data_IF_830234945599
#
_entry.id   IF_830234945599
#
_cell.length_a   1.000
_cell.length_b   1.000
_cell.length_c   1.000
_cell.angle_alpha   90.00
_cell.angle_beta   90.00
_cell.angle_gamma   90.00
#
_symmetry.space_group_name_H-M   'P 1'
#
loop_
_entity.id
_entity.type
_entity.pdbx_description
1 polymer ?
#
# COMPACT_ATOMS: atom_id res chain seq x y z
N UNK A 1 9.53 -3.94 12.71
CA UNK A 1 9.77 -2.89 12.13
C UNK A 1 11.14 -2.47 10.72
N UNK A 2 12.21 -3.24 10.75
CA UNK A 2 12.98 -3.42 9.87
C UNK A 2 12.67 -3.28 7.96
N UNK A 3 11.65 -3.93 7.92
CA UNK A 3 10.90 -3.98 7.18
C UNK A 3 9.97 -2.67 6.50
N UNK A 4 9.47 -2.50 7.42
CA UNK A 4 8.84 -1.15 7.15
C UNK A 4 10.08 -0.17 6.96
N UNK A 5 10.89 0.36 7.52
CA UNK A 5 11.91 1.29 7.19
C UNK A 5 12.15 1.21 6.09
N UNK A 6 12.77 -0.24 5.50
CA UNK A 6 13.87 -0.18 4.27
C UNK A 6 12.37 -0.01 3.13
N UNK A 7 11.44 -0.15 3.20
CA UNK A 7 9.95 -0.02 2.41
C UNK A 7 10.01 1.68 2.50
N UNK A 8 9.31 2.28 3.39
CA UNK A 8 9.55 3.82 3.67
C UNK A 8 10.87 4.21 2.79
N UNK A 9 11.98 4.18 3.04
CA UNK A 9 13.05 4.65 2.78
C UNK A 9 13.33 4.60 1.15
N UNK A 10 12.65 3.10 0.38
CA UNK A 10 12.83 3.14 -0.56
C UNK A 10 11.91 3.30 -1.67
N UNK A 11 10.90 3.96 -1.18
CA UNK A 11 9.40 3.41 -1.56
C UNK A 11 9.75 5.29 -2.74
N UNK A 12 10.71 6.58 -2.61
CA UNK A 12 10.62 7.26 -3.53
C UNK A 12 11.04 6.40 -5.09
N UNK A 13 12.30 5.56 -4.77
CA UNK A 13 13.36 5.16 -5.94
C UNK A 13 12.05 4.16 -6.28
N UNK A 14 11.46 3.55 -6.18
CA UNK A 14 10.29 2.80 -6.65
C UNK A 14 9.45 3.40 -7.49
N UNK A 15 8.72 4.29 -6.96
CA UNK A 15 7.60 5.35 -8.12
C UNK A 15 8.24 6.32 -8.59
N UNK A 16 9.53 6.36 -8.88
CA UNK A 16 10.56 7.15 -9.62
C UNK A 16 10.95 5.91 -10.77
N UNK A 17 11.14 4.68 -10.98
CA UNK A 17 12.37 3.72 -11.46
C UNK A 17 11.56 4.10 -12.94
N UNK A 18 10.80 4.27 -13.20
CA UNK A 18 10.29 4.14 -14.80
C UNK A 18 9.80 5.12 -15.36
N UNK A 19 10.63 6.39 -14.74
CA UNK A 19 10.27 7.95 -15.13
C UNK A 19 11.33 8.29 -15.43
N UNK A 20 11.71 9.25 -16.69
CA UNK A 20 13.20 9.83 -16.74
C UNK A 20 12.69 11.11 -16.57
N UNK A 21 14.63 12.15 -16.69
CA UNK A 21 14.37 13.32 -16.61
C UNK A 21 13.99 14.45 -15.54
N UNK A 22 13.28 15.37 -15.44
CA UNK A 22 12.47 16.03 -14.29
C UNK A 22 11.72 15.89 -13.67
N UNK A 23 10.73 14.87 -14.44
CA UNK A 23 9.82 13.93 -13.67
C UNK A 23 10.49 12.72 -12.59
N UNK A 24 11.32 12.48 -12.90
CA UNK A 24 11.88 11.32 -11.90
C UNK A 24 12.12 12.02 -10.60
N UNK A 25 12.54 13.54 -10.66
CA UNK A 25 12.22 14.33 -9.60
C UNK A 25 11.46 14.45 -8.23
N UNK A 26 10.26 14.97 -9.21
CA UNK A 26 9.28 15.12 -8.94
C UNK A 26 8.65 13.66 -8.27
N UNK A 27 8.66 12.64 -9.08
CA UNK A 27 8.55 11.14 -8.38
C UNK A 27 8.77 11.33 -7.42
N UNK A 28 10.09 11.56 -7.09
CA UNK A 28 10.65 10.77 -5.75
C UNK A 28 10.27 12.34 -4.53
N UNK A 29 10.09 13.10 -5.09
CA UNK A 29 9.67 14.45 -4.20
C UNK A 29 7.97 14.17 -3.41
N UNK A 30 7.36 14.26 -4.53
CA UNK A 30 6.40 13.56 -4.35
C UNK A 30 5.62 12.72 -3.61
N UNK A 31 6.31 11.32 -3.93
CA UNK A 31 6.34 10.13 -2.86
C UNK A 31 7.17 10.44 -1.84
N UNK A 32 7.92 11.19 -0.85
CA UNK A 32 8.94 11.52 -0.37
C UNK A 32 7.91 12.14 1.00
N UNK A 33 6.97 12.88 0.09
CA UNK A 33 5.89 14.04 0.96
C UNK A 33 5.03 13.30 1.20
N UNK A 34 4.41 12.27 0.21
CA UNK A 34 2.89 11.65 0.71
C UNK A 34 3.61 10.94 1.48
N UNK A 35 4.57 9.91 1.64
CA UNK A 35 5.18 8.56 2.94
C UNK A 35 5.17 9.24 3.83
N UNK A 36 5.83 10.26 4.38
CA UNK A 36 5.80 11.48 5.61
C UNK A 36 4.29 12.06 5.81
N UNK A 37 3.96 12.01 5.41
CA UNK A 37 2.00 12.61 5.63
C UNK A 37 1.43 11.60 6.03
N UNK A 38 1.83 10.20 5.49
CA UNK A 38 0.68 9.14 5.63
C UNK A 38 0.92 8.79 6.88
N UNK A 39 2.23 8.97 7.50
CA UNK A 39 2.88 8.78 9.08
C UNK A 39 1.82 9.95 9.52
N UNK A 40 1.66 11.07 9.38
CA UNK A 40 0.54 11.66 10.34
C UNK A 40 -1.08 11.49 10.64
N UNK A 41 -1.11 11.07 9.29
CA UNK A 41 -2.29 10.51 9.05
C UNK A 41 -2.92 9.31 9.93
N UNK A 42 -1.79 8.49 10.08
CA UNK A 42 -1.44 6.85 11.01
C UNK A 42 -1.46 7.23 11.98
N UNK A 43 -0.79 8.47 12.40
CA UNK A 43 -0.37 7.98 14.04
C UNK A 43 -1.82 9.30 14.44
N UNK A 44 -2.58 9.81 14.08
CA UNK A 44 -3.71 10.23 14.40
C UNK A 44 -5.02 9.44 14.62
N UNK A 45 -5.06 8.42 13.64
CA UNK A 45 -6.39 7.64 13.13
C UNK A 45 -5.91 6.80 14.40
N UNK A 46 -4.56 5.90 14.14
CA UNK A 46 -3.98 5.26 15.53
C UNK A 46 -4.91 5.55 16.54
N UNK A 47 -4.41 6.99 17.02
CA UNK A 47 -5.11 7.38 18.33
C UNK A 47 -6.15 7.06 18.72
N UNK A 48 -6.68 8.08 17.75
CA UNK A 48 -8.47 8.27 17.82
C UNK A 48 -9.03 6.78 18.35
N UNK A 49 -8.63 5.52 17.39
CA UNK A 49 -9.46 4.59 17.07
C UNK A 49 -8.67 3.65 18.70
N UNK A 50 -7.63 4.00 19.12
CA UNK A 50 -6.85 3.27 20.01
C UNK A 50 -7.26 3.91 21.42
N UNK A 51 -8.27 4.79 21.53
CA UNK A 51 -8.07 5.80 23.05
C UNK A 51 -6.64 6.46 23.54
N UNK A 52 -6.01 6.92 22.60
CA UNK A 52 -4.98 7.59 22.76
C UNK A 52 -3.63 6.66 22.73
N UNK A 53 -3.48 5.39 22.70
CA UNK A 53 -2.29 4.66 22.35
C UNK A 53 -2.27 4.32 20.84
N UNK A 54 -0.92 3.71 20.57
CA UNK A 54 -0.81 3.65 19.10
C UNK A 54 -0.86 1.96 18.52
N UNK A 55 -1.02 1.53 17.94
CA UNK A 55 -1.64 -0.03 17.37
C UNK A 55 -0.04 -0.25 16.64
N UNK A 56 0.63 -0.91 17.04
CA UNK A 56 2.08 -1.18 16.20
C UNK A 56 1.97 -2.24 14.68
N UNK A 57 0.75 -2.44 14.54
CA UNK A 57 0.23 -2.85 12.92
C UNK A 57 -0.03 -1.59 12.38
N UNK A 58 -0.60 -0.72 12.95
CA UNK A 58 -0.91 0.54 11.90
C UNK A 58 0.23 0.97 11.59
N UNK A 59 1.28 1.04 12.93
CA UNK A 59 2.63 1.58 12.71
C UNK A 59 3.57 1.31 11.61
N UNK A 60 3.22 -0.06 11.59
CA UNK A 60 4.08 -1.24 10.71
C UNK A 60 3.44 -0.84 8.75
N UNK A 61 2.42 -0.82 8.50
CA UNK A 61 1.84 -1.37 7.72
C UNK A 61 1.22 0.29 7.29
N UNK A 62 0.16 1.32 7.77
CA UNK A 62 -0.62 2.05 7.18
C UNK A 62 0.21 3.24 7.22
N UNK A 63 1.32 3.78 7.60
CA UNK A 63 2.39 4.75 7.59
C UNK A 63 3.00 4.67 6.11
N UNK A 64 3.15 3.30 5.81
CA UNK A 64 3.71 3.08 4.17
C UNK A 64 2.23 3.64 2.94
N UNK A 65 1.05 3.95 3.15
CA UNK A 65 -0.12 3.78 2.41
C UNK A 65 0.13 5.04 1.56
N UNK A 66 0.24 6.19 2.14
CA UNK A 66 1.15 7.13 1.32
C UNK A 66 1.82 6.81 -0.31
N UNK A 67 2.87 6.16 -0.07
CA UNK A 67 3.78 5.60 -1.35
C UNK A 67 2.84 4.79 -1.98
N UNK A 68 1.85 3.91 -1.35
CA UNK A 68 1.18 3.61 -2.45
C UNK A 68 0.11 4.21 -3.65
N UNK A 69 -0.29 4.96 -2.28
CA UNK A 69 -1.47 6.15 -2.90
C UNK A 69 -1.12 7.10 -4.07
N UNK A 70 -0.02 7.58 -3.86
CA UNK A 70 0.57 8.66 -5.15
C UNK A 70 1.20 7.55 -6.26
N UNK A 71 1.19 6.97 -6.20
CA UNK A 71 1.82 5.50 -7.20
C UNK A 71 1.57 6.27 -8.77
N UNK A 72 0.60 6.12 -8.96
CA UNK A 72 -0.09 6.47 -10.26
C UNK A 72 0.24 8.00 -10.36
N UNK A 73 0.14 9.12 -9.73
CA UNK A 73 0.13 10.57 -9.62
C UNK A 73 2.02 10.90 -9.59
N UNK A 74 2.61 10.34 -8.93
CA UNK A 74 4.02 10.87 -8.31
C UNK A 74 4.97 11.43 -9.08
N UNK A 75 4.97 11.14 -10.77
CA UNK A 75 5.59 12.31 -11.62
C UNK A 75 5.08 13.26 -12.00
N UNK A 76 3.28 13.44 -11.52
CA UNK A 76 2.46 14.62 -12.13
C UNK A 76 2.54 15.30 -11.69
N UNK A 77 2.36 16.71 -11.83
CA UNK A 77 2.21 17.97 -11.51
C UNK A 77 1.31 18.36 -10.27
N UNK A 78 1.33 17.66 -9.21
CA UNK A 78 0.10 17.37 -8.05
C UNK A 78 0.31 18.50 -6.90
N UNK A 79 1.97 19.22 -7.40
CA UNK A 79 2.28 20.15 -6.10
C UNK A 79 2.55 19.06 -5.22
N UNK A 80 3.57 19.93 -3.78
CA UNK A 80 3.65 19.65 -2.46
C UNK A 80 2.58 19.54 -1.37
N UNK A 81 1.51 20.12 -2.30
CA UNK A 81 -0.07 20.02 -1.35
C UNK A 81 -1.03 18.94 -1.55
N UNK A 82 -0.84 18.66 -2.86
CA UNK A 82 -1.61 17.21 -3.58
C UNK A 82 -0.86 16.33 -2.89
N UNK A 83 0.11 16.26 -2.88
CA UNK A 83 0.98 14.97 -2.17
C UNK A 83 0.93 14.74 -0.45
N UNK A 84 0.75 15.74 0.08
CA UNK A 84 1.25 15.75 1.62
C UNK A 84 -0.87 15.28 1.99
N UNK A 85 -1.76 16.04 1.43
CA UNK A 85 -3.43 15.56 1.14
C UNK A 85 -3.35 14.40 0.52
N UNK A 86 -3.16 13.63 -0.32
CA UNK A 86 -3.13 12.18 -0.63
C UNK A 86 -2.39 11.02 0.76
N UNK A 87 -1.21 11.50 0.79
CA UNK A 87 -0.59 11.03 1.87
C UNK A 87 -1.19 10.62 3.28
N UNK A 88 -1.76 11.84 3.69
CA UNK A 88 -2.55 12.32 5.12
C UNK A 88 -3.72 11.31 5.00
N UNK A 89 -4.77 11.63 3.71
CA UNK A 89 -5.66 10.89 3.82
C UNK A 89 -5.57 8.90 3.78
N UNK A 90 -4.49 8.63 2.99
CA UNK A 90 -4.08 7.62 2.83
C UNK A 90 -3.65 6.58 4.25
N UNK A 91 -2.97 7.36 5.25
CA UNK A 91 -2.89 6.64 6.10
C UNK A 91 -3.54 6.68 7.18
N UNK A 92 -4.81 7.74 7.03
CA UNK A 92 -6.11 8.15 7.62
C UNK A 92 -6.54 7.15 7.61
N UNK A 93 -6.84 6.59 5.97
CA UNK A 93 -8.21 5.50 5.21
C UNK A 93 -7.66 4.11 6.14
N UNK A 94 -6.45 4.04 5.60
CA UNK A 94 -5.63 2.58 5.74
C UNK A 94 -5.96 1.81 6.74
N UNK A 95 -5.75 2.93 7.97
CA UNK A 95 -5.68 2.86 9.70
C UNK A 95 -7.15 2.36 9.96
N UNK A 96 -8.09 3.19 9.69
CA UNK A 96 -9.55 3.01 9.83
C UNK A 96 -9.93 1.57 9.14
N UNK A 97 -8.91 0.94 7.99
CA UNK A 97 -9.04 -0.23 7.48
C UNK A 97 -8.66 -1.14 8.18
N UNK A 98 -7.26 -1.53 8.61
CA UNK A 98 -7.04 -1.84 9.97
C UNK A 98 -7.78 -1.96 11.39
N UNK A 99 -8.02 -1.14 11.63
CA UNK A 99 -9.26 -1.42 12.86
C UNK A 99 -10.55 -1.71 12.63
N UNK A 100 -11.33 -1.65 11.45
CA UNK A 100 -12.78 -1.85 11.41
C UNK A 100 -12.75 -2.90 10.13
N UNK A 101 -12.33 -2.22 8.83
CA UNK A 101 -12.06 -3.44 7.75
C UNK A 101 -11.79 -4.60 8.11
N UNK A 102 -10.70 -5.22 8.31
CA UNK A 102 -9.61 -6.27 8.16
C UNK A 102 -10.47 -7.27 9.62
N UNK A 103 -10.89 -6.58 10.41
CA UNK A 103 -11.79 -7.72 11.47
C UNK A 103 -13.38 -8.15 10.52
N UNK A 104 -13.75 -7.44 9.79
CA UNK A 104 -15.34 -7.59 8.83
C UNK A 104 -14.76 -8.65 7.85
N UNK A 105 -13.36 -8.60 7.52
CA UNK A 105 -13.04 -9.06 6.29
C UNK A 105 -13.27 -11.15 7.41
N UNK A 106 -12.77 -11.18 7.90
CA UNK A 106 -12.33 -12.49 8.41
C UNK A 106 -13.72 -12.95 9.05
N UNK A 107 -14.93 -12.31 9.68
CA UNK A 107 -15.93 -12.94 9.79
C UNK A 107 -16.74 -13.06 8.82
N UNK A 108 -16.38 -13.01 7.59
CA UNK A 108 -16.68 -13.36 6.39
C UNK A 108 -15.78 -14.40 5.51
N UNK A 109 -15.14 -14.90 6.53
CA UNK A 109 -13.82 -15.60 6.58
C UNK A 109 -12.88 -15.35 4.95
N UNK A 110 -12.52 -14.27 4.86
CA UNK A 110 -11.58 -13.57 4.08
C UNK A 110 -10.43 -13.10 4.85
N UNK A 111 -9.43 -14.34 4.81
CA UNK A 111 -8.09 -13.99 5.73
C UNK A 111 -7.29 -13.13 5.07
N UNK A 112 -7.05 -11.76 5.85
CA UNK A 112 -5.85 -11.02 4.89
C UNK A 112 -4.51 -11.00 6.24
N UNK A 113 -3.83 -12.17 6.05
CA UNK A 113 -3.08 -11.96 7.29
C UNK A 113 -1.82 -10.85 7.54
N UNK A 114 -1.60 -9.90 7.09
CA UNK A 114 -0.75 -8.68 6.61
C UNK A 114 -2.04 -7.61 6.61
N UNK A 115 -2.86 -7.66 6.35
CA UNK A 115 -3.93 -6.66 5.92
C UNK A 115 -3.63 -6.15 4.73
N UNK A 116 -3.39 -6.54 3.79
CA UNK A 116 -3.04 -5.81 2.65
C UNK A 116 -3.65 -5.14 1.55
N UNK A 117 -5.11 -5.93 2.00
CA UNK A 117 -5.77 -5.14 1.60
C UNK A 117 -6.31 -3.34 1.98
N UNK A 118 -6.09 -3.46 2.94
CA UNK A 118 -5.91 -2.09 3.79
C UNK A 118 -4.51 -1.20 3.34
N UNK A 119 -3.36 -1.88 3.54
CA UNK A 119 -2.14 -1.29 3.00
C UNK A 119 -1.79 -0.88 1.21
N UNK A 120 -2.50 -2.06 0.50
CA UNK A 120 -2.11 -2.20 -0.79
C UNK A 120 -3.71 -1.85 -1.73
N UNK A 121 -4.67 -2.39 -1.07
CA UNK A 121 -5.25 -2.53 -1.91
C UNK A 121 -6.53 -1.24 -1.70
N UNK A 122 -6.99 -0.48 -0.60
CA UNK A 122 -7.44 0.29 -0.36
C UNK A 122 -6.35 1.83 -1.01
N UNK A 123 -5.29 1.89 -0.53
CA UNK A 123 -4.95 3.16 -0.74
C UNK A 123 -4.14 2.90 -2.53
N UNK A 124 -4.24 2.00 -3.05
CA UNK A 124 -4.22 1.79 -4.93
C UNK A 124 -5.31 2.16 -5.35
N UNK A 125 -6.57 1.72 -4.75
CA UNK A 125 -7.65 2.46 -5.60
C UNK A 125 -7.68 3.97 -5.56
N UNK A 126 -7.28 4.39 -4.05
CA UNK A 126 -7.14 6.06 -3.90
C UNK A 126 -6.19 6.28 -5.18
N UNK A 127 -5.11 5.70 -5.31
CA UNK A 127 -4.08 6.22 -6.26
C UNK A 127 -4.46 6.24 -8.18
N UNK A 128 -5.30 4.91 -8.31
CA UNK A 128 -6.45 5.25 -9.33
C UNK A 128 -7.16 6.24 -9.28
N UNK A 129 -7.91 6.43 -8.66
CA UNK A 129 -8.89 8.07 -8.37
C UNK A 129 -7.90 9.07 -9.05
N UNK A 130 -6.91 9.15 -7.95
CA UNK A 130 -6.43 10.80 -8.33
C UNK A 130 -5.35 10.34 -9.62
N UNK A 131 -5.51 9.32 -10.22
CA UNK A 131 -4.97 9.62 -11.59
C UNK A 131 -6.35 9.75 -12.78
N UNK A 132 -7.54 9.64 -12.59
CA UNK A 132 -8.67 9.51 -13.33
C UNK A 132 -8.75 10.99 -12.96
N UNK A 133 -8.75 11.65 -11.45
CA UNK A 133 -8.73 13.56 -11.17
C UNK A 133 -8.15 14.23 -11.67
N UNK A 134 -7.19 13.81 -12.12
CA UNK A 134 -6.05 14.50 -12.36
C UNK A 134 -6.17 14.22 -13.89
N UNK A 135 -6.22 13.50 -14.61
CA UNK A 135 -6.65 13.16 -16.55
C UNK A 135 -7.73 14.03 -16.67
N UNK A 136 -9.04 14.07 -15.55
CA UNK A 136 -9.75 14.92 -16.50
C UNK A 136 -9.78 16.64 -16.33
N UNK A 137 -8.57 17.30 -15.53
CA UNK A 137 -8.53 18.82 -15.56
C UNK A 137 -7.82 18.96 -17.42
N UNK A 138 -8.91 20.01 -17.56
CA UNK A 138 -8.77 20.61 -18.71
C UNK A 138 -7.16 21.19 -18.89
N UNK A 139 -6.42 22.09 -20.07
CA UNK A 139 -5.48 22.37 -20.72
C UNK A 139 -5.44 24.01 -20.24
N UNK A 140 -6.59 24.49 -19.98
CA UNK A 140 -6.40 26.08 -20.08
C UNK A 140 -6.58 26.90 -18.08
N UNK A 141 -5.96 25.73 -17.67
CA UNK A 141 -6.03 26.21 -16.00
C UNK A 141 -4.29 27.09 -15.62
N UNK A 142 -4.33 28.36 -15.92
CA UNK A 142 -3.12 29.17 -16.28
C UNK A 142 -2.40 29.22 -15.40
N UNK A 143 -1.73 27.78 -14.79
CA UNK A 143 0.05 27.47 -14.24
C UNK A 143 0.63 26.50 -15.38
N UNK A 144 1.02 27.40 -16.07
CA UNK A 144 1.53 26.86 -17.75
C UNK A 144 2.57 27.95 -17.70
N UNK A 145 3.60 28.57 -17.17
CA UNK A 145 4.86 29.44 -18.14
C UNK A 145 5.98 28.78 -17.34
N UNK A 146 5.89 28.09 -16.14
CA UNK A 146 7.10 27.80 -15.92
C UNK A 146 7.33 26.22 -15.21
N UNK A 147 6.21 25.21 -15.48
CA UNK A 147 6.34 23.71 -14.75
C UNK A 147 6.27 23.13 -15.98
N UNK A 148 6.88 21.97 -16.45
CA UNK A 148 6.61 20.75 -17.17
C UNK A 148 5.78 20.18 -17.25
N UNK A 149 4.57 20.48 -17.88
CA UNK A 149 2.88 19.70 -17.63
C UNK A 149 2.90 18.51 -17.99
N UNK A 150 3.58 17.89 -17.51
CA UNK A 150 3.75 16.18 -17.73
C UNK A 150 2.13 16.12 -16.81
N UNK A 151 1.10 15.97 -17.72
CA UNK A 151 -0.20 15.03 -17.49
C UNK A 151 0.38 13.83 -17.47
N UNK A 152 -1.15 12.85 -17.20
CA UNK A 152 -1.29 11.42 -17.70
C UNK A 152 -1.15 11.38 -19.18
N UNK A 153 -0.18 11.81 -20.19
CA UNK A 153 -0.38 12.05 -21.41
C UNK A 153 -0.62 10.44 -22.33
N UNK A 154 -2.33 10.46 -22.56
CA UNK A 154 -2.07 8.86 -23.08
C UNK A 154 -1.17 9.25 -24.57
N UNK A 155 -0.68 9.38 -24.79
CA UNK A 155 0.36 9.91 -25.95
C UNK A 155 -0.78 11.60 -26.63
N UNK A 156 -0.02 12.03 -27.84
CA UNK A 156 -0.30 12.99 -28.57
C UNK A 156 -2.24 12.81 -29.78
N UNK A 157 -2.97 13.44 -28.88
CA UNK A 157 -3.93 13.73 -29.22
C UNK A 157 -5.29 12.76 -28.42
N UNK A 158 -4.95 12.61 -27.24
CA UNK A 158 -5.79 12.12 -25.93
C UNK A 158 -6.81 13.26 -25.58
N UNK A 159 -7.41 13.90 -25.82
CA UNK A 159 -9.21 14.71 -24.55
C UNK A 159 -8.61 14.41 -23.43
N UNK A 160 -8.78 15.70 -22.65
CA UNK A 160 -8.98 15.03 -20.97
C UNK A 160 -9.98 14.03 -20.53
N UNK A 161 -11.23 13.86 -21.15
CA UNK A 161 -12.19 13.06 -21.12
C UNK A 161 -12.11 11.74 -21.28
N UNK A 162 -11.24 11.64 -22.61
CA UNK A 162 -11.01 10.13 -22.82
C UNK A 162 -9.77 9.70 -21.87
N UNK A 163 -8.96 10.83 -21.63
CA UNK A 163 -7.82 9.88 -20.84
C UNK A 163 -8.27 9.65 -19.33
N UNK A 164 -9.34 10.56 -18.71
CA UNK A 164 -9.97 9.99 -17.53
C UNK A 164 -10.50 8.27 -17.62
N UNK A 165 -11.66 8.81 -18.93
CA UNK A 165 -12.04 7.50 -19.54
C UNK A 165 -11.10 6.14 -19.52
N UNK A 166 -9.77 6.24 -20.14
CA UNK A 166 -8.74 4.73 -19.92
C UNK A 166 -8.31 4.94 -18.55
N UNK A 167 -8.28 5.86 -17.53
CA UNK A 167 -7.27 5.62 -16.48
C UNK A 167 -8.81 4.97 -15.51
N UNK A 168 -9.79 5.03 -15.87
CA UNK A 168 -10.99 4.34 -15.09
C UNK A 168 -10.98 3.44 -15.61
N UNK A 169 -11.52 2.69 -16.80
CA UNK A 169 -10.85 1.24 -17.69
C UNK A 169 -10.00 0.43 -16.82
N UNK A 170 -8.57 1.00 -17.03
CA UNK A 170 -7.13 0.41 -16.31
C UNK A 170 -7.88 -0.15 -15.02
N UNK A 171 -8.14 1.07 -13.79
CA UNK A 171 -8.63 0.35 -12.88
C UNK A 171 -9.43 -0.62 -12.61
N UNK A 172 -10.41 -0.56 -13.56
CA UNK A 172 -11.94 -1.87 -13.35
C UNK A 172 -10.89 -2.89 -14.20
N UNK A 173 -10.52 -3.14 -15.30
CA UNK A 173 -9.59 -4.21 -15.59
C UNK A 173 -8.74 -5.20 -15.17
N UNK A 174 -7.82 -3.71 -13.98
CA UNK A 174 -7.28 -4.50 -12.93
C UNK A 174 -7.58 -5.21 -12.05
N UNK A 175 -8.72 -4.50 -11.72
CA UNK A 175 -9.64 -5.29 -10.09
C UNK A 175 -10.11 -6.68 -11.33
N UNK A 176 -10.43 -6.76 -12.19
CA UNK A 176 -11.18 -7.94 -12.73
C UNK A 176 -9.85 -8.93 -13.01
N UNK A 177 -9.00 -8.62 -13.39
CA UNK A 177 -7.55 -9.55 -13.31
C UNK A 177 -7.06 -10.24 -12.48
N UNK A 178 -7.29 -9.34 -11.52
CA UNK A 178 -6.67 -9.35 -10.03
C UNK A 178 -7.52 -10.89 -9.14
N UNK A 179 -9.25 -10.20 -9.20
CA UNK A 179 -10.30 -11.26 -8.85
C UNK A 179 -10.05 -12.21 -9.51
N UNK A 180 -10.26 -12.84 -10.96
CA UNK A 180 -10.43 -13.86 -11.61
C UNK A 180 -9.12 -14.33 -11.46
N UNK A 181 -8.16 -13.86 -11.60
CA UNK A 181 -6.58 -14.31 -11.62
C UNK A 181 -6.28 -15.62 -10.23
N UNK A 182 -6.93 -14.51 -8.82
CA UNK A 182 -6.69 -14.58 -7.66
C UNK A 182 -7.66 -15.84 -7.34
N UNK A 183 -8.82 -15.92 -7.97
CA UNK A 183 -9.59 -16.72 -7.42
C UNK A 183 -9.31 -18.17 -8.34
N UNK A 184 -9.00 -18.34 -9.45
CA UNK A 184 -8.05 -19.53 -9.90
C UNK A 184 -7.02 -19.82 -9.69
N UNK A 185 -6.37 -18.57 -9.05
CA UNK A 185 -4.82 -19.29 -8.24
C UNK A 185 -5.42 -19.95 -7.47
N UNK A 186 -6.37 -19.73 -6.74
CA UNK A 186 -6.82 -20.17 -4.82
C UNK A 186 -7.51 -21.17 -5.37
N UNK A 187 -8.14 -21.73 -6.83
CA UNK A 187 -8.83 -23.02 -7.06
C UNK A 187 -7.70 -24.21 -7.60
N UNK A 188 -6.48 -23.70 -7.83
CA UNK A 188 -5.60 -24.84 -7.89
C UNK A 188 -4.89 -24.74 -6.78
N UNK A 189 -4.26 -24.01 -5.89
CA UNK A 189 -4.09 -24.28 -5.03
C UNK A 189 -4.71 -24.96 -3.81
N UNK A 190 -6.06 -25.37 -3.82
CA UNK A 190 -6.62 -25.96 -3.19
C UNK A 190 -6.97 -28.00 -3.49
N UNK A 191 -6.08 -27.83 -4.92
CA UNK A 191 -5.88 -29.15 -5.80
C UNK A 191 -4.99 -30.20 -4.55
N UNK A 192 -5.29 -31.65 -4.46
CA UNK A 192 -4.55 -32.62 -3.83
C UNK A 192 -3.19 -32.63 -4.11
N UNK A 193 -2.93 -31.68 -5.14
CA UNK A 193 -1.12 -31.76 -5.52
C UNK A 193 -0.53 -30.94 -4.61
N UNK A 194 -0.91 -30.21 -3.49
CA UNK A 194 -0.08 -29.05 -2.50
C UNK A 194 -0.66 -29.80 -1.30
N UNK A 195 0.23 -29.44 -0.31
CA UNK A 195 -0.01 -29.84 1.01
C UNK A 195 -0.77 -29.01 1.71
N UNK A 196 -1.72 -29.46 2.38
CA UNK A 196 -2.44 -28.49 3.00
C UNK A 196 -2.21 -28.59 4.22
N UNK A 197 -1.98 -27.29 5.04
CA UNK A 197 -1.36 -27.54 6.23
C UNK A 197 -2.86 -27.54 7.58
N UNK A 198 -2.31 -27.88 8.52
CA UNK A 198 -3.56 -28.43 9.74
C UNK A 198 -3.39 -27.25 10.76
N UNK A 199 -1.50 -26.45 10.58
CA UNK A 199 -1.28 -25.75 11.84
C UNK A 199 -0.73 -24.61 11.14
N UNK A 200 -1.54 -23.37 11.15
CA UNK A 200 -1.17 -22.09 10.72
C UNK A 200 -0.39 -20.78 11.81
N UNK A 201 0.76 -20.25 10.75
CA UNK A 201 1.55 -19.44 12.01
C UNK A 201 2.74 -20.07 12.75
N UNK A 202 2.74 -21.58 12.85
CA UNK A 202 4.08 -21.76 13.26
C UNK A 202 4.75 -22.59 12.49
N UNK A 203 6.42 -22.28 12.91
CA UNK A 203 7.11 -22.39 11.97
C UNK A 203 7.81 -23.92 12.28
N UNK A 204 7.35 -24.67 13.62
CA UNK A 204 7.94 -26.44 13.95
C UNK A 204 7.69 -27.00 12.65
N UNK A 205 6.29 -26.58 11.82
CA UNK A 205 5.73 -27.46 10.62
C UNK A 205 6.80 -27.78 9.51
N UNK A 206 7.43 -26.75 9.49
CA UNK A 206 8.79 -26.73 7.96
C UNK A 206 10.08 -26.38 8.57
N UNK A 207 10.50 -25.89 10.03
CA UNK A 207 11.78 -25.75 10.52
C UNK A 207 12.41 -26.67 11.26
N UNK A 208 13.79 -26.64 11.62
CA UNK A 208 14.08 -27.28 12.90
C UNK A 208 14.45 -25.83 13.53
N UNK A 209 13.52 -26.41 14.57
CA UNK A 209 12.99 -25.05 15.61
C UNK A 209 14.47 -25.28 16.96
N UNK A 210 15.14 -23.88 17.46
CA UNK A 210 16.38 -24.20 18.35
C UNK A 210 15.31 -24.56 19.74
N UNK A 211 15.92 -25.72 20.25
CA UNK A 211 15.39 -25.99 21.61
C UNK A 211 15.16 -24.44 22.73
N UNK A 212 13.69 -24.31 22.82
CA UNK A 212 13.67 -23.01 23.70
C UNK A 212 14.07 -23.12 25.31
N UNK A 213 14.85 -21.88 25.16
CA UNK A 213 16.01 -21.42 26.53
C UNK A 213 15.48 -21.68 28.02
N UNK A 214 13.88 -21.93 27.74
CA UNK A 214 13.14 -22.32 28.95
C UNK A 214 13.24 -23.88 29.34
N UNK A 215 13.17 -24.59 28.27
CA UNK A 215 13.36 -25.91 28.17
C UNK A 215 14.49 -26.32 28.27
N UNK A 216 15.59 -25.75 28.29
CA UNK A 216 17.16 -25.42 28.02
C UNK A 216 17.58 -25.81 29.63
N UNK A 217 17.06 -24.35 29.83
CA UNK A 217 17.06 -24.02 31.37
C UNK A 217 16.61 -25.13 32.55
N UNK A 218 15.44 -25.64 32.26
CA UNK A 218 14.84 -27.20 32.72
C UNK A 218 15.66 -27.68 33.10
N UNK A 219 16.06 -28.48 31.46
CA UNK A 219 17.17 -29.67 31.78
C UNK A 219 18.51 -29.41 32.10
N UNK A 220 18.84 -28.28 32.01
CA UNK A 220 20.48 -28.03 32.52
C UNK A 220 19.70 -28.26 34.26
N UNK A 221 18.84 -27.46 35.01
CA UNK A 221 18.40 -27.93 36.60
C UNK A 221 18.45 -29.16 36.68
N UNK A 222 18.12 -29.81 36.04
CA UNK A 222 17.83 -31.54 36.34
C UNK A 222 18.84 -32.33 35.93
N UNK A 223 19.72 -31.99 35.20
CA UNK A 223 21.06 -32.42 35.43
C UNK A 223 22.07 -32.24 36.26
N UNK A 224 21.95 -30.87 37.06
CA UNK A 224 22.67 -30.48 37.99
C UNK A 224 22.65 -30.72 39.63
N UNK A 225 21.36 -31.54 39.83
CA UNK A 225 20.71 -32.42 41.30
C UNK A 225 21.23 -33.71 40.98
#
# INVERSE_FOLDING_TARGET
MIGTIFLFCFWPSFNAANTDGPERLRAVINTCVSICSSVLGTFIASSLVRRGKLGIVHVQSATLAGGVAVGTVAASNIGLHGALIIGTLAGFVSTLGFHSVLPKLEVIRIHDTCGVHNLHGIPGLMSGIAGIILASIPEQSGFQDHLTVLRLTGGLQCSSNIQAAYQAAVVGLTLIVAIVGGLFTGLLLRLPLFSKESQYFDDEVHWHIPEPEHRRSLKMRLYTR
#
